data_IF_193865625962
#
_entry.id   IF_193865625962
#
_cell.length_a   1.000
_cell.length_b   1.000
_cell.length_c   1.000
_cell.angle_alpha   90.00
_cell.angle_beta   90.00
_cell.angle_gamma   90.00
#
_symmetry.space_group_name_H-M   'P 1'
#
loop_
_entity.id
_entity.type
_entity.pdbx_description
1 polymer ?
#
# COMPACT_ATOMS: atom_id res chain seq x y z
N UNK A 1 10.26 17.12 -17.66
CA UNK A 1 10.41 17.79 -16.55
C UNK A 1 8.99 17.89 -15.89
N UNK A 2 8.02 18.96 -16.99
CA UNK A 2 6.91 19.58 -16.02
C UNK A 2 5.80 18.42 -15.92
N UNK A 3 5.91 17.37 -16.68
CA UNK A 3 4.71 16.37 -16.24
C UNK A 3 5.26 15.51 -14.94
N UNK A 4 6.67 14.72 -14.54
CA UNK A 4 7.37 14.68 -13.81
C UNK A 4 6.69 15.84 -12.11
N UNK A 5 7.44 17.11 -12.49
CA UNK A 5 6.72 17.89 -11.75
C UNK A 5 5.29 17.71 -11.04
N UNK A 6 4.00 17.39 -11.72
CA UNK A 6 3.06 16.76 -11.55
C UNK A 6 2.67 15.52 -10.58
N UNK A 7 3.65 14.59 -11.38
CA UNK A 7 3.90 13.11 -10.23
C UNK A 7 4.52 13.42 -9.07
N UNK A 8 5.65 14.09 -8.86
CA UNK A 8 5.87 14.61 -7.63
C UNK A 8 5.21 15.29 -6.84
N UNK A 9 4.05 15.97 -7.56
CA UNK A 9 3.29 16.85 -6.67
C UNK A 9 2.16 15.37 -5.97
N UNK A 10 2.07 14.69 -7.00
CA UNK A 10 0.95 13.78 -6.55
C UNK A 10 1.55 12.59 -5.33
N UNK A 11 2.79 12.42 -5.64
CA UNK A 11 3.59 11.33 -4.64
C UNK A 11 3.32 12.79 -2.86
N UNK A 12 3.74 13.21 -3.20
CA UNK A 12 3.81 14.39 -2.22
C UNK A 12 2.19 14.48 -1.34
N UNK A 13 1.48 14.40 -1.99
CA UNK A 13 0.13 14.48 -1.66
C UNK A 13 -0.58 13.14 -1.10
N UNK A 14 0.01 11.93 -1.45
CA UNK A 14 0.00 10.30 -0.66
C UNK A 14 0.61 10.64 0.38
N UNK A 15 2.04 11.10 0.28
CA UNK A 15 2.49 10.58 1.76
C UNK A 15 2.04 11.82 2.67
N UNK A 16 1.55 12.93 2.39
CA UNK A 16 0.83 13.64 3.45
C UNK A 16 -0.59 13.01 3.81
N UNK A 17 -1.28 12.19 3.42
CA UNK A 17 -2.46 11.70 3.68
C UNK A 17 -2.96 11.63 5.15
N UNK A 18 -2.27 11.26 5.88
CA UNK A 18 -2.35 10.85 7.22
C UNK A 18 -1.73 12.55 8.00
N UNK A 19 -1.87 13.28 7.36
CA UNK A 19 -1.33 14.04 8.10
C UNK A 19 -2.50 15.07 7.36
N UNK A 20 -2.74 15.54 6.53
CA UNK A 20 -4.12 15.93 5.95
C UNK A 20 -5.09 15.77 6.28
N UNK A 21 -5.30 14.33 6.94
CA UNK A 21 -6.49 13.83 6.97
C UNK A 21 -6.60 13.32 8.81
N UNK A 22 -6.03 13.83 9.39
CA UNK A 22 -5.51 13.29 10.50
C UNK A 22 -7.32 13.20 11.69
N UNK A 23 -7.22 11.86 12.57
CA UNK A 23 -8.02 11.27 13.41
C UNK A 23 -8.66 10.37 12.81
N UNK A 24 -8.10 9.64 12.13
CA UNK A 24 -8.49 8.32 11.87
C UNK A 24 -7.80 7.14 13.00
N UNK A 25 -8.21 5.89 12.73
CA UNK A 25 -8.19 4.92 13.50
C UNK A 25 -6.97 4.01 13.18
N UNK A 26 -7.52 3.74 11.39
CA UNK A 26 -7.15 3.09 10.35
C UNK A 26 -6.79 4.32 8.98
N UNK A 27 -5.98 3.90 8.41
CA UNK A 27 -5.72 3.89 7.02
C UNK A 27 -5.03 2.66 6.31
N UNK A 28 -6.15 3.30 5.15
CA UNK A 28 -5.47 1.84 4.60
C UNK A 28 -5.35 2.21 2.89
N UNK A 29 -4.71 1.89 2.24
CA UNK A 29 -4.02 2.25 1.00
C UNK A 29 -3.75 1.11 -0.27
N UNK A 30 -4.74 1.45 -1.05
CA UNK A 30 -3.88 1.22 -2.94
C UNK A 30 -3.77 1.76 -3.66
N UNK A 31 -2.13 1.64 -3.52
CA UNK A 31 -1.55 2.76 -4.50
C UNK A 31 -1.00 1.97 -5.87
N UNK A 32 -1.42 2.75 -7.10
CA UNK A 32 -0.55 2.19 -8.10
C UNK A 32 0.53 2.73 -8.33
N UNK A 33 1.70 2.50 -9.40
CA UNK A 33 2.80 3.24 -9.34
C UNK A 33 2.49 5.01 -10.31
N UNK A 34 3.15 5.83 -9.30
CA UNK A 34 3.18 7.18 -10.37
C UNK A 34 4.10 7.55 -11.03
N UNK A 35 4.19 6.90 -12.13
CA UNK A 35 5.05 6.98 -13.27
C UNK A 35 4.12 6.71 -14.88
N UNK A 36 4.76 7.42 -15.91
CA UNK A 36 4.33 7.09 -17.25
C UNK A 36 5.46 6.69 -18.08
N UNK A 37 5.19 6.33 -19.28
CA UNK A 37 5.64 6.30 -20.03
C UNK A 37 6.10 7.35 -21.18
N UNK A 38 7.38 7.87 -20.73
CA UNK A 38 7.47 8.79 -22.03
C UNK A 38 7.34 8.66 -23.48
N UNK A 39 7.55 7.50 -23.58
CA UNK A 39 7.22 7.56 -25.71
C UNK A 39 5.77 7.59 -25.93
N UNK A 40 4.96 6.86 -24.97
CA UNK A 40 4.11 7.43 -25.28
C UNK A 40 3.46 8.91 -24.95
N UNK A 41 3.94 9.53 -23.56
CA UNK A 41 3.07 10.93 -23.71
C UNK A 41 3.85 11.91 -24.75
N UNK A 42 5.05 11.55 -25.43
CA UNK A 42 5.60 12.56 -26.14
C UNK A 42 5.48 11.95 -27.43
N UNK A 43 4.64 10.77 -27.86
CA UNK A 43 3.75 10.36 -29.16
C UNK A 43 2.37 10.94 -29.29
N UNK A 44 1.87 11.05 -27.72
CA UNK A 44 0.64 11.72 -27.95
C UNK A 44 0.54 13.32 -27.93
N UNK A 45 1.36 13.92 -27.30
CA UNK A 45 1.67 15.51 -27.54
C UNK A 45 1.77 15.54 -28.94
N UNK A 46 2.82 14.78 -29.77
CA UNK A 46 3.01 15.07 -31.05
C UNK A 46 1.63 14.86 -31.77
N UNK A 47 1.09 14.04 -31.80
CA UNK A 47 -0.30 13.92 -32.71
C UNK A 47 -1.15 15.25 -32.57
N UNK A 48 -1.11 16.19 -31.07
CA UNK A 48 -1.43 16.72 -30.85
C UNK A 48 -1.61 18.30 -31.80
N UNK A 49 0.31 18.55 -31.24
CA UNK A 49 0.71 19.80 -31.41
C UNK A 49 1.70 19.75 -32.73
N UNK A 50 1.78 18.81 -33.43
CA UNK A 50 3.47 18.25 -34.27
C UNK A 50 4.47 18.99 -33.46
N UNK A 51 4.73 20.45 -33.68
CA UNK A 51 5.60 21.02 -33.05
C UNK A 51 4.95 21.83 -31.81
N UNK A 52 5.66 21.82 -30.82
CA UNK A 52 5.50 22.30 -29.56
C UNK A 52 6.23 22.89 -28.77
N UNK A 53 6.45 23.77 -27.83
CA UNK A 53 7.68 24.22 -26.60
C UNK A 53 6.57 23.59 -25.44
N UNK A 54 7.43 23.68 -24.50
CA UNK A 54 6.56 23.06 -23.08
C UNK A 54 5.63 24.18 -22.29
N UNK A 55 5.89 25.44 -22.64
CA UNK A 55 4.67 26.15 -22.06
C UNK A 55 3.56 26.27 -22.75
N UNK A 56 3.29 25.74 -24.41
CA UNK A 56 2.07 25.78 -25.43
C UNK A 56 1.15 24.27 -24.74
N UNK A 57 2.04 23.19 -23.77
CA UNK A 57 1.46 21.98 -23.95
C UNK A 57 1.12 21.99 -22.23
N UNK A 58 1.43 22.80 -21.49
CA UNK A 58 1.16 22.87 -19.83
C UNK A 58 -0.04 22.43 -19.70
N UNK A 59 -1.27 23.23 -20.13
CA UNK A 59 -2.52 22.74 -19.56
C UNK A 59 -3.13 21.83 -20.06
N UNK A 60 -2.44 21.22 -21.65
CA UNK A 60 -2.75 19.72 -21.49
C UNK A 60 -2.07 18.48 -21.13
N UNK A 61 -0.73 18.63 -20.38
CA UNK A 61 -0.06 17.68 -19.73
C UNK A 61 -0.80 17.93 -18.56
N UNK A 62 -1.76 18.88 -17.74
CA UNK A 62 -2.64 18.71 -17.12
C UNK A 62 -3.68 17.77 -17.63
N UNK A 63 -4.20 17.97 -18.24
CA UNK A 63 -5.45 17.21 -18.62
C UNK A 63 -4.74 15.73 -18.98
N UNK A 64 -3.75 15.21 -19.61
CA UNK A 64 -3.49 14.34 -19.90
C UNK A 64 -3.33 13.23 -18.35
N UNK A 65 -2.73 14.16 -17.48
CA UNK A 65 -2.59 13.72 -15.95
C UNK A 65 -3.68 13.09 -15.40
N UNK A 66 -4.61 14.26 -15.43
CA UNK A 66 -5.89 14.01 -15.03
C UNK A 66 -7.17 12.98 -15.38
N UNK A 67 -6.33 12.19 -16.60
CA UNK A 67 -7.09 11.21 -16.93
C UNK A 67 -5.67 9.92 -16.92
N UNK A 68 -5.01 9.88 -16.35
CA UNK A 68 -3.89 8.87 -15.97
C UNK A 68 -4.21 8.20 -14.59
N UNK A 69 -4.26 9.97 -13.90
CA UNK A 69 -4.50 9.52 -12.43
C UNK A 69 -5.65 9.60 -11.79
N UNK A 70 -5.90 8.79 -10.67
CA UNK A 70 -7.12 8.64 -9.93
C UNK A 70 -6.71 8.57 -8.41
N UNK A 71 -6.66 9.81 -7.80
CA UNK A 71 -6.61 9.62 -6.32
C UNK A 71 -8.23 9.77 -5.21
N UNK A 72 -8.67 9.32 -4.70
CA UNK A 72 -9.37 8.86 -3.76
C UNK A 72 -9.38 8.11 -2.50
N UNK A 73 -10.36 9.60 -1.41
CA UNK A 73 -10.21 8.75 -0.33
C UNK A 73 -11.19 8.43 0.34
N UNK A 74 -12.01 7.75 0.88
CA UNK A 74 -13.71 7.35 1.29
C UNK A 74 -12.96 6.91 2.98
N UNK A 75 -14.20 7.35 3.54
CA UNK A 75 -14.44 7.17 5.02
C UNK A 75 -15.17 5.87 4.90
N UNK A 76 -14.87 5.09 6.17
CA UNK A 76 -15.82 4.09 6.50
C UNK A 76 -16.00 4.34 8.14
N UNK A 77 -17.01 4.06 8.71
CA UNK A 77 -17.12 4.12 9.92
C UNK A 77 -17.74 2.98 10.59
N UNK A 78 -16.71 2.21 11.38
CA UNK A 78 -17.38 1.02 12.16
C UNK A 78 -18.07 1.22 13.53
N UNK A 79 -19.19 0.82 14.48
CA UNK A 79 -19.26 0.73 15.73
C UNK A 79 -18.40 -0.55 16.27
N UNK A 80 -17.60 -0.28 17.06
CA UNK A 80 -17.08 -1.31 18.33
C UNK A 80 -16.90 -0.70 19.49
N UNK A 81 -16.98 -2.26 20.27
CA UNK A 81 -17.22 -2.28 21.60
C UNK A 81 -15.62 -2.45 22.04
N UNK A 82 -15.97 -1.28 23.17
CA UNK A 82 -14.50 -1.80 24.45
C UNK A 82 -15.43 -2.09 25.67
N UNK A 83 -14.17 -2.62 26.54
CA UNK A 83 -14.45 -2.66 27.89
C UNK A 83 -13.95 -1.32 28.79
N UNK A 84 -14.52 -1.33 29.54
CA UNK A 84 -13.90 0.29 30.09
C UNK A 84 -14.73 -0.05 31.98
N UNK A 85 -13.47 0.43 32.48
CA UNK A 85 -13.82 -0.40 33.91
C UNK A 85 -14.13 0.97 34.78
N UNK A 86 -15.41 0.69 35.43
CA UNK A 86 -16.18 2.07 36.59
C UNK A 86 -15.79 1.84 37.37
N UNK A 87 -16.08 2.98 38.46
CA UNK A 87 -15.98 2.16 39.47
C UNK A 87 -17.46 3.09 40.44
N UNK A 88 -17.92 2.62 41.40
CA UNK A 88 -19.53 2.94 42.07
C UNK A 88 -19.21 2.36 44.04
N UNK A 89 -19.92 3.66 44.38
CA UNK A 89 -20.05 2.90 46.16
C UNK A 89 -21.21 2.06 45.84
N UNK A 90 -20.87 0.73 46.35
CA UNK A 90 -22.02 -0.13 46.76
C UNK A 90 -22.16 -0.40 48.04
N UNK A 91 -23.13 -0.29 48.71
CA UNK A 91 -23.71 -0.66 50.46
C UNK A 91 -23.44 -1.68 50.40
N UNK A 92 -22.36 -1.98 51.55
CA UNK A 92 -22.60 -3.50 52.25
C UNK A 92 -22.67 -3.57 53.30
N UNK A 93 -23.12 -4.51 53.90
CA UNK A 93 -23.94 -4.79 55.67
C UNK A 93 -22.75 -5.44 55.85
N UNK A 94 -22.42 -5.11 57.18
CA UNK A 94 -21.84 -6.00 58.35
C UNK A 94 -22.76 -6.24 59.57
N UNK A 95 -22.66 -7.54 60.17
CA UNK A 95 -23.29 -7.60 61.35
C UNK A 95 -22.17 -7.21 62.69
N UNK A 96 -22.94 -6.59 63.66
CA UNK A 96 -22.19 -5.64 64.59
C UNK A 96 -23.08 -6.36 65.84
N UNK A 97 -22.60 -6.91 66.64
CA UNK A 97 -23.34 -7.23 68.19
C UNK A 97 -23.02 -6.19 68.91
N UNK A 98 -24.54 -6.34 69.52
CA UNK A 98 -24.76 -4.83 70.00
C UNK A 98 -25.38 -5.38 71.87
N UNK A 99 -25.15 -4.61 72.75
CA UNK A 99 -25.80 -5.29 73.87
C UNK A 99 -26.71 -4.09 74.36
N UNK A 100 -28.27 -5.40 74.60
CA UNK A 100 -29.39 -4.68 74.85
C UNK A 100 -29.76 -4.73 77.30
N UNK A 101 -30.52 -4.14 77.51
CA UNK A 101 -30.93 -4.33 78.73
C UNK A 101 -32.53 -4.67 78.93
N UNK A 102 -32.84 -5.56 79.44
CA UNK A 102 -34.37 -5.82 80.06
C UNK A 102 -34.55 -6.11 81.32
N UNK A 103 -35.54 -5.77 81.97
CA UNK A 103 -35.88 -6.32 83.19
C UNK A 103 -36.84 -7.67 82.77
N UNK A 104 -35.82 -8.45 83.89
CA UNK A 104 -36.89 -9.77 84.31
C UNK A 104 -36.75 -10.06 85.75
N UNK A 105 -37.88 -10.04 86.04
CA UNK A 105 -38.28 -10.52 87.31
C UNK A 105 -37.88 -9.16 88.76
N UNK A 106 -38.24 -7.95 87.84
CA UNK A 106 -37.39 -6.68 88.69
C UNK A 106 -35.78 -6.70 88.30
N UNK A 107 -35.06 -7.28 87.79
CA UNK A 107 -33.07 -7.65 87.95
C UNK A 107 -33.30 -7.01 86.28
N UNK A 108 -32.09 -6.48 86.15
CA UNK A 108 -31.54 -5.58 84.92
C UNK A 108 -30.71 -6.73 84.42
N UNK A 109 -30.80 -7.17 83.10
CA UNK A 109 -30.14 -8.67 83.05
C UNK A 109 -29.77 -8.32 81.05
N UNK A 110 -28.83 -8.32 80.76
CA UNK A 110 -28.13 -7.69 79.67
C UNK A 110 -28.56 -9.12 78.65
N UNK A 111 -28.32 -8.62 77.36
CA UNK A 111 -29.23 -9.54 76.16
C UNK A 111 -28.12 -8.88 75.07
N UNK A 112 -27.43 -10.13 74.57
CA UNK A 112 -26.50 -9.50 73.01
C UNK A 112 -27.93 -10.01 71.89
N UNK A 113 -27.98 -8.57 70.98
CA UNK A 113 -28.43 -8.51 69.48
C UNK A 113 -27.93 -8.60 68.54
N UNK A 114 -27.77 -9.20 67.21
CA UNK A 114 -26.80 -8.55 66.00
C UNK A 114 -27.33 -7.11 65.66
N UNK A 115 -27.10 -6.13 64.93
CA UNK A 115 -27.77 -5.53 64.35
C UNK A 115 -26.79 -5.28 62.77
N UNK A 116 -27.39 -5.35 61.51
CA UNK A 116 -27.11 -5.24 60.55
C UNK A 116 -26.65 -3.42 60.20
N UNK A 117 -25.10 -2.83 60.41
CA UNK A 117 -24.78 -1.85 59.55
C UNK A 117 -24.35 -1.43 58.60
N UNK A 118 -24.73 -0.81 57.83
CA UNK A 118 -24.58 -0.48 56.33
C UNK A 118 -23.17 0.07 56.07
N UNK A 119 -22.36 -0.06 55.53
CA UNK A 119 -21.05 0.63 55.42
C UNK A 119 -20.89 0.53 53.80
N UNK A 120 -20.08 1.47 52.87
CA UNK A 120 -20.08 1.56 51.51
C UNK A 120 -18.59 1.12 51.27
N UNK A 121 -18.92 0.42 50.41
CA UNK A 121 -16.98 0.22 49.29
C UNK A 121 -17.22 0.66 48.46
N UNK A 122 -16.08 1.05 47.42
CA UNK A 122 -15.86 1.67 46.19
C UNK A 122 -15.34 0.50 45.44
N UNK A 123 -16.10 -0.10 44.62
CA UNK A 123 -15.93 -1.34 44.04
C UNK A 123 -15.95 -1.09 42.53
N UNK A 124 -14.95 -1.53 41.45
CA UNK A 124 -15.39 -1.60 40.08
C UNK A 124 -16.30 -2.40 39.65
N UNK A 125 -16.83 -2.41 38.45
CA UNK A 125 -17.09 -2.96 37.22
C UNK A 125 -17.45 -2.59 36.18
N UNK A 126 -16.94 -3.85 35.36
CA UNK A 126 -16.61 -3.81 34.05
C UNK A 126 -18.14 -2.78 33.13
N UNK A 127 -18.04 -2.54 31.76
CA UNK A 127 -18.99 -1.54 31.09
C UNK A 127 -18.52 -1.88 29.63
N UNK A 128 -19.26 -2.85 28.71
CA UNK A 128 -19.35 -2.27 27.34
C UNK A 128 -19.56 -0.99 26.89
N UNK A 129 -18.68 -0.71 26.30
CA UNK A 129 -18.98 0.50 25.68
C UNK A 129 -19.10 0.72 24.16
N UNK A 130 -19.86 1.03 23.09
CA UNK A 130 -19.96 1.27 21.61
C UNK A 130 -18.82 2.65 21.35
N UNK A 131 -18.14 2.47 20.71
CA UNK A 131 -17.38 3.61 20.39
C UNK A 131 -17.50 3.39 18.47
N UNK A 132 -16.92 4.75 17.90
CA UNK A 132 -16.94 4.74 16.53
C UNK A 132 -15.06 4.60 16.06
N UNK A 133 -15.16 3.47 15.35
CA UNK A 133 -13.54 3.31 14.59
C UNK A 133 -13.70 3.50 13.14
N UNK A 134 -13.05 4.81 13.01
CA UNK A 134 -12.89 5.94 11.82
C UNK A 134 -11.61 5.01 10.74
N UNK A 135 -12.08 4.55 9.84
CA UNK A 135 -10.87 4.02 8.48
C UNK A 135 -10.80 4.90 7.46
N UNK A 136 -9.67 5.34 7.14
CA UNK A 136 -9.63 5.62 6.01
C UNK A 136 -8.86 5.03 4.54
N UNK A 137 -10.06 4.88 3.54
CA UNK A 137 -9.65 3.75 2.76
C UNK A 137 -9.15 4.95 1.55
N UNK A 138 -7.46 4.80 1.09
CA UNK A 138 -7.37 5.71 0.00
C UNK A 138 -6.64 4.92 -1.14
N UNK A 139 -7.04 5.32 -2.52
CA UNK A 139 -6.90 4.86 -3.74
C UNK A 139 -6.04 5.43 -4.44
N UNK A 140 -5.14 5.30 -4.95
CA UNK A 140 -4.54 5.62 -6.27
C UNK A 140 -4.65 4.85 -7.47
N UNK A 141 -5.24 5.29 -8.71
CA UNK A 141 -5.22 4.63 -10.03
C UNK A 141 -4.12 5.19 -10.80
N UNK A 142 -3.40 4.16 -11.39
CA UNK A 142 -2.87 4.91 -12.37
C UNK A 142 -3.26 3.86 -13.69
N UNK A 143 -3.95 4.87 -14.67
CA UNK A 143 -5.11 4.05 -15.91
C UNK A 143 -3.64 4.25 -17.02
N UNK A 144 -2.41 4.79 -16.91
CA UNK A 144 -1.71 5.00 -18.03
C UNK A 144 -1.98 5.95 -19.08
N UNK A 145 -1.26 6.44 -20.06
CA UNK A 145 -1.81 7.42 -20.93
C UNK A 145 -2.38 7.02 -21.79
N UNK A 146 -2.61 6.29 -21.87
CA UNK A 146 -3.94 5.50 -22.67
C UNK A 146 -5.20 5.79 -22.39
N UNK A 147 -5.62 6.25 -20.86
CA UNK A 147 -6.91 6.78 -20.80
C UNK A 147 -6.99 8.06 -21.29
N UNK A 148 -5.80 8.73 -21.33
CA UNK A 148 -5.94 10.19 -21.74
C UNK A 148 -6.35 9.80 -23.65
N UNK A 149 -5.27 9.31 -24.13
CA UNK A 149 -5.73 8.67 -25.60
C UNK A 149 -7.25 8.26 -26.36
N UNK A 150 -7.68 7.47 -24.84
CA UNK A 150 -9.16 7.34 -25.13
C UNK A 150 -10.21 8.79 -25.22
N UNK A 151 -10.05 9.20 -24.23
CA UNK A 151 -10.58 10.62 -23.40
C UNK A 151 -10.68 11.50 -24.76
N UNK A 152 -9.48 12.01 -25.46
CA UNK A 152 -9.14 12.94 -26.15
C UNK A 152 -9.75 12.95 -27.28
N UNK A 153 -10.38 11.65 -27.89
CA UNK A 153 -11.67 11.10 -28.85
C UNK A 153 -10.14 11.41 -30.25
N UNK A 154 -9.00 11.28 -29.93
CA UNK A 154 -8.29 11.09 -31.51
C UNK A 154 -8.74 10.68 -32.44
N UNK A 155 -8.83 11.71 -34.30
CA UNK A 155 -9.10 11.02 -34.73
C UNK A 155 -8.16 10.13 -35.43
N UNK A 156 -8.86 9.46 -36.92
CA UNK A 156 -8.13 8.43 -37.03
C UNK A 156 -6.69 8.51 -37.72
N UNK A 157 -6.75 9.03 -38.28
CA UNK A 157 -5.60 10.34 -38.72
C UNK A 157 -4.15 10.47 -37.60
N UNK A 158 -4.89 10.56 -36.35
CA UNK A 158 -3.69 10.62 -35.33
C UNK A 158 -3.83 9.44 -34.54
N UNK A 159 -4.45 9.00 -34.50
CA UNK A 159 -4.71 7.60 -33.61
C UNK A 159 -3.59 6.35 -34.75
N UNK A 160 -3.83 6.09 -35.86
CA UNK A 160 -2.26 5.31 -36.94
C UNK A 160 -1.08 6.39 -36.83
N UNK A 161 -0.81 7.61 -36.65
CA UNK A 161 0.23 8.74 -36.27
C UNK A 161 1.16 8.02 -35.14
N UNK A 162 -0.17 7.78 -33.74
CA UNK A 162 0.01 7.86 -32.69
C UNK A 162 0.64 6.48 -32.04
N UNK A 163 0.33 5.29 -33.16
CA UNK A 163 0.61 3.44 -33.07
C UNK A 163 1.94 4.02 -34.10
N UNK A 164 2.24 4.42 -35.05
CA UNK A 164 3.39 4.53 -35.40
C UNK A 164 4.69 4.92 -34.53
N UNK A 165 4.21 6.22 -34.13
CA UNK A 165 5.39 6.92 -33.19
C UNK A 165 5.59 5.75 -31.98
N UNK A 166 4.24 5.51 -31.07
CA UNK A 166 5.52 4.25 -30.40
C UNK A 166 5.84 3.46 -30.87
N UNK A 167 5.62 2.77 -32.08
CA UNK A 167 6.49 1.68 -32.77
C UNK A 167 7.75 2.35 -33.08
N UNK A 168 8.16 3.54 -33.58
CA UNK A 168 9.27 3.76 -33.66
C UNK A 168 10.08 4.69 -32.31
N UNK A 169 9.38 4.58 -31.51
CA UNK A 169 9.60 4.69 -30.03
C UNK A 169 9.57 6.66 -29.88
N UNK A 170 8.45 6.97 -30.26
CA UNK A 170 8.21 8.50 -30.23
C UNK A 170 9.21 9.27 -31.35
N UNK A 171 9.82 8.65 -32.02
CA UNK A 171 10.33 9.63 -33.61
C UNK A 171 11.56 10.54 -32.50
N UNK A 172 11.85 10.84 -31.32
CA UNK A 172 12.92 11.32 -31.02
C UNK A 172 14.06 10.62 -30.00
N UNK A 173 14.89 10.22 -30.38
CA UNK A 173 15.87 9.10 -30.01
C UNK A 173 17.04 10.90 -29.41
N UNK A 174 16.80 12.11 -29.62
CA UNK A 174 17.72 13.10 -29.30
C UNK A 174 17.68 13.15 -27.78
N UNK A 175 16.24 12.95 -27.71
CA UNK A 175 15.52 13.22 -26.20
C UNK A 175 15.76 11.91 -25.42
N UNK A 176 15.60 10.46 -25.88
CA UNK A 176 15.43 9.13 -24.94
C UNK A 176 16.51 8.80 -25.13
N UNK A 177 16.98 8.62 -26.09
CA UNK A 177 18.93 7.69 -26.09
C UNK A 177 18.17 6.37 -26.29
N UNK A 178 19.35 5.47 -26.10
CA UNK A 178 19.06 3.95 -26.39
C UNK A 178 18.29 3.40 -24.89
N UNK A 179 17.14 3.60 -25.05
CA UNK A 179 16.00 2.23 -24.65
C UNK A 179 16.73 1.95 -23.24
N UNK A 180 15.65 2.86 -22.28
CA UNK A 180 15.66 2.11 -20.96
C UNK A 180 13.72 1.17 -20.97
N UNK A 181 12.96 1.49 -21.95
CA UNK A 181 11.65 0.76 -22.00
C UNK A 181 11.11 -0.01 -22.49
N UNK A 182 12.24 -0.41 -23.84
CA UNK A 182 11.81 -1.68 -24.94
C UNK A 182 11.78 -2.28 -23.91
N UNK A 183 10.87 -3.64 -23.99
CA UNK A 183 10.59 -5.00 -23.47
C UNK A 183 12.17 -5.73 -23.85
N UNK A 184 13.10 -5.92 -23.41
CA UNK A 184 13.70 -7.01 -24.18
C UNK A 184 13.42 -8.28 -23.50
N UNK A 185 13.02 -9.27 -24.19
CA UNK A 185 12.71 -10.49 -23.37
C UNK A 185 13.77 -11.42 -22.59
N UNK A 186 13.17 -11.60 -20.81
CA UNK A 186 14.00 -12.50 -20.26
C UNK A 186 15.37 -13.21 -21.81
N UNK A 187 16.76 -12.94 -20.58
CA UNK A 187 17.62 -13.65 -21.66
C UNK A 187 17.09 -15.23 -21.17
N UNK A 188 17.52 -16.17 -22.48
CA UNK A 188 17.16 -17.53 -22.28
C UNK A 188 17.93 -18.23 -20.36
N UNK A 189 18.97 -17.42 -20.41
CA UNK A 189 20.03 -17.89 -19.39
C UNK A 189 19.21 -17.80 -18.14
N UNK A 190 18.90 -16.50 -17.85
CA UNK A 190 18.05 -16.54 -16.29
C UNK A 190 16.18 -16.85 -16.31
N UNK A 191 16.23 -17.55 -17.25
CA UNK A 191 14.59 -18.13 -17.69
C UNK A 191 14.71 -19.32 -17.08
N UNK A 192 15.68 -19.88 -17.28
CA UNK A 192 16.37 -21.06 -16.35
C UNK A 192 17.11 -21.61 -15.02
N UNK A 193 17.01 -19.99 -14.60
CA UNK A 193 18.01 -20.30 -13.17
C UNK A 193 17.43 -20.89 -12.23
N UNK A 194 18.01 -22.12 -12.12
CA UNK A 194 17.32 -23.19 -10.79
C UNK A 194 18.03 -22.62 -9.45
N UNK A 195 17.20 -22.11 -8.50
CA UNK A 195 17.11 -21.12 -7.52
C UNK A 195 17.77 -22.75 -6.59
N UNK A 196 19.02 -22.60 -5.47
CA UNK A 196 19.13 -23.65 -4.30
C UNK A 196 18.58 -24.05 -3.39
N UNK A 197 17.95 -25.14 -3.28
CA UNK A 197 17.46 -25.92 -2.58
C UNK A 197 17.13 -25.74 -1.33
N UNK A 198 18.74 -25.40 -0.76
CA UNK A 198 18.44 -25.06 0.66
C UNK A 198 17.48 -23.25 1.06
N UNK A 199 17.57 -22.51 -0.40
CA UNK A 199 16.35 -21.39 0.05
C UNK A 199 15.11 -21.54 -0.08
N UNK A 200 14.99 -22.98 -1.28
CA UNK A 200 13.55 -23.45 -1.18
C UNK A 200 12.95 -24.14 0.95
N UNK A 201 14.17 -24.18 1.39
CA UNK A 201 13.40 -24.73 2.67
C UNK A 201 12.29 -23.91 3.71
N UNK A 202 12.92 -22.29 3.09
CA UNK A 202 11.75 -21.42 3.74
C UNK A 202 10.98 -21.63 3.51
N UNK A 203 9.40 -21.73 4.29
CA UNK A 203 8.31 -21.99 3.57
C UNK A 203 7.79 -20.70 2.96
N UNK A 204 7.97 -19.37 3.87
CA UNK A 204 7.47 -18.25 3.01
C UNK A 204 8.16 -17.87 1.67
N UNK A 205 9.66 -17.56 1.76
CA UNK A 205 10.30 -17.69 0.26
C UNK A 205 9.82 -18.96 -0.90
N UNK A 206 10.10 -19.88 -0.13
CA UNK A 206 8.91 -20.78 -1.03
C UNK A 206 7.91 -20.84 -1.75
N UNK A 207 6.85 -20.44 -1.01
CA UNK A 207 5.42 -19.61 -1.54
C UNK A 207 5.58 -18.37 -2.17
N UNK A 208 6.07 -17.40 -2.28
CA UNK A 208 6.54 -16.75 -2.92
C UNK A 208 6.82 -16.65 -4.44
N UNK A 209 8.17 -17.33 -4.64
CA UNK A 209 8.76 -18.11 -5.44
C UNK A 209 7.81 -18.77 -6.20
N UNK A 210 7.55 -19.77 -5.84
CA UNK A 210 6.64 -20.37 -6.42
C UNK A 210 5.35 -19.61 -7.15
N UNK A 211 4.69 -18.61 -6.38
CA UNK A 211 3.87 -17.50 -7.09
C UNK A 211 4.54 -16.81 -8.26
N UNK A 212 5.67 -16.03 -7.68
CA UNK A 212 6.27 -15.46 -8.73
C UNK A 212 6.84 -15.85 -9.91
N UNK A 213 7.28 -17.44 -10.37
CA UNK A 213 7.02 -18.54 -11.50
C UNK A 213 6.34 -18.14 -12.55
N UNK A 214 4.92 -18.12 -11.84
CA UNK A 214 3.78 -18.38 -12.73
C UNK A 214 3.78 -17.31 -13.59
N UNK A 215 4.39 -16.24 -13.71
CA UNK A 215 4.56 -15.07 -14.11
C UNK A 215 5.37 -14.46 -15.10
N UNK A 216 6.72 -15.67 -14.92
CA UNK A 216 8.19 -15.40 -16.06
C UNK A 216 7.20 -15.06 -17.44
N UNK A 217 8.27 -14.46 -18.41
CA UNK A 217 7.68 -14.05 -19.62
C UNK A 217 6.50 -13.08 -20.01
N UNK A 218 6.02 -12.76 -18.30
CA UNK A 218 4.68 -12.10 -19.17
C UNK A 218 5.19 -10.47 -19.19
N UNK A 219 4.84 -9.59 -20.24
CA UNK A 219 5.09 -8.25 -20.81
C UNK A 219 5.09 -7.52 -19.31
N UNK A 220 6.12 -6.51 -19.72
CA UNK A 220 5.95 -5.17 -18.80
C UNK A 220 4.73 -4.35 -18.86
N UNK A 221 3.48 -3.97 -18.33
CA UNK A 221 3.13 -2.75 -18.89
C UNK A 221 2.67 -1.71 -17.32
N UNK A 222 2.99 -0.38 -17.97
CA UNK A 222 2.78 0.46 -16.99
C UNK A 222 1.37 0.54 -16.34
N UNK A 223 1.86 0.52 -14.68
CA UNK A 223 0.38 0.27 -14.02
C UNK A 223 -0.07 -0.72 -13.72
N UNK A 224 0.38 -1.92 -14.24
CA UNK A 224 0.10 -3.26 -14.42
C UNK A 224 -0.04 -3.61 -12.98
N UNK A 225 -1.16 -4.87 -12.32
CA UNK A 225 -0.98 -5.04 -11.20
C UNK A 225 -1.63 -6.48 -11.58
N UNK A 226 -1.79 -6.98 -12.28
CA UNK A 226 -2.44 -8.25 -12.44
C UNK A 226 -2.15 -9.44 -13.50
N UNK A 227 -2.40 -10.95 -13.31
CA UNK A 227 -2.30 -11.59 -14.62
C UNK A 227 -3.31 -11.28 -15.65
N UNK A 228 -4.62 -10.29 -15.49
CA UNK A 228 -5.21 -10.20 -16.63
C UNK A 228 -4.26 -8.61 -17.57
N UNK A 229 -3.95 -8.09 -16.95
CA UNK A 229 -3.52 -6.45 -17.55
C UNK A 229 -1.81 -6.54 -17.42
N UNK A 230 -1.22 -7.52 -17.28
CA UNK A 230 0.30 -7.71 -17.16
C UNK A 230 0.98 -6.93 -15.89
N UNK A 231 2.47 -6.52 -15.26
CA UNK A 231 2.44 -6.00 -14.78
C UNK A 231 3.21 -4.99 -14.63
N UNK A 232 3.53 -3.55 -14.01
CA UNK A 232 5.01 -3.24 -13.70
C UNK A 232 5.62 -3.87 -12.32
N UNK A 233 6.58 -3.13 -12.20
CA UNK A 233 7.68 -3.79 -11.37
C UNK A 233 6.67 -3.95 -9.87
N UNK A 234 6.13 -2.72 -9.51
CA UNK A 234 5.47 -2.67 -8.10
C UNK A 234 4.57 -3.77 -7.92
N UNK A 235 4.06 -3.80 -8.90
CA UNK A 235 2.45 -4.62 -9.45
C UNK A 235 2.79 -5.87 -9.41
N UNK A 236 3.85 -6.40 -9.67
CA UNK A 236 4.19 -7.73 -9.65
C UNK A 236 4.78 -7.81 -8.25
N UNK A 237 5.39 -7.62 -7.30
CA UNK A 237 6.18 -7.61 -5.79
C UNK A 237 4.32 -7.84 -5.16
N UNK A 238 3.58 -6.65 -5.63
CA UNK A 238 2.24 -6.78 -4.63
C UNK A 238 1.89 -7.77 -4.88
N UNK A 239 1.44 -8.31 -6.06
CA UNK A 239 0.63 -9.21 -6.56
C UNK A 239 1.14 -10.76 -5.94
N UNK A 240 2.22 -10.76 -6.24
CA UNK A 240 3.55 -12.02 -5.18
C UNK A 240 2.58 -11.58 -4.13
N UNK A 241 3.33 -10.71 -3.48
CA UNK A 241 3.04 -10.79 -1.75
C UNK A 241 1.40 -11.13 -1.55
N UNK A 242 0.59 -10.62 -1.79
CA UNK A 242 -0.75 -10.54 -1.37
C UNK A 242 -1.24 -12.23 -1.75
N UNK A 243 -0.87 -13.04 -3.02
CA UNK A 243 -0.99 -14.40 -3.35
C UNK A 243 -0.70 -15.11 -3.18
N UNK A 244 0.81 -15.21 -2.57
CA UNK A 244 1.56 -16.57 -2.49
C UNK A 244 1.29 -17.59 -1.31
N UNK A 245 -0.14 -16.86 -1.08
CA UNK A 245 -0.56 -18.02 0.85
C UNK A 245 -0.03 -18.09 1.75
N UNK A 246 1.03 -16.71 2.21
CA UNK A 246 1.86 -16.72 3.23
C UNK A 246 0.61 -15.68 3.99
N UNK A 247 -1.00 -15.86 3.94
CA UNK A 247 -1.82 -14.79 4.70
C UNK A 247 -1.28 -13.34 5.28
N UNK A 248 -0.33 -12.88 3.97
CA UNK A 248 0.24 -11.47 3.99
C UNK A 248 -1.37 -10.44 2.81
N UNK A 249 -0.93 -9.33 3.68
CA UNK A 249 -2.57 -8.22 2.56
C UNK A 249 -1.71 -6.98 2.71
N UNK A 250 -1.07 -6.36 1.82
CA UNK A 250 -0.48 -4.99 2.20
C UNK A 250 -0.75 -4.19 0.91
N UNK A 251 -1.57 -5.03 0.01
CA UNK A 251 -2.57 -4.26 -0.89
C UNK A 251 -1.33 -3.69 -1.70
N UNK A 252 -1.86 -2.69 -2.76
CA UNK A 252 -1.34 -2.78 -3.86
C UNK A 252 0.05 -1.38 -3.69
N UNK A 253 1.12 -1.44 -3.43
CA UNK A 253 1.82 -0.28 -3.04
C UNK A 253 2.74 0.02 -4.88
N UNK A 254 3.16 1.22 -4.73
CA UNK A 254 4.45 1.53 -5.54
C UNK A 254 5.87 1.27 -4.76
N UNK A 255 7.18 1.52 -5.62
CA UNK A 255 7.98 0.43 -5.20
C UNK A 255 8.61 1.90 -4.62
N UNK A 256 8.52 2.62 -4.12
CA UNK A 256 8.82 3.71 -3.20
C UNK A 256 8.04 3.31 -1.65
N UNK A 257 6.27 3.08 -1.59
CA UNK A 257 5.79 2.38 -1.04
C UNK A 257 5.90 1.68 -0.59
N UNK A 258 6.76 0.34 -0.86
CA UNK A 258 7.54 -0.84 -0.82
C UNK A 258 8.67 -0.59 0.40
N UNK A 259 9.70 0.26 -0.27
CA UNK A 259 10.65 0.73 0.49
C UNK A 259 10.49 1.23 1.66
N UNK A 260 9.44 1.80 1.63
CA UNK A 260 8.82 2.88 3.40
C UNK A 260 7.62 1.75 4.08
N UNK A 261 7.62 1.08 3.39
CA UNK A 261 6.70 -0.06 4.00
C UNK A 261 7.84 -1.47 4.79
N UNK A 262 9.17 -1.31 4.48
CA UNK A 262 9.74 -2.59 4.86
C UNK A 262 11.02 -2.41 5.11
N UNK A 263 11.46 -3.04 6.49
CA UNK A 263 12.42 -2.97 7.30
C UNK A 263 14.27 -2.96 6.25
N UNK A 264 15.33 -1.54 6.39
CA UNK A 264 16.17 -1.70 5.35
C UNK A 264 17.16 -2.76 6.55
N UNK A 265 18.00 -4.00 5.70
CA UNK A 265 18.98 -4.81 6.02
C UNK A 265 19.96 -4.27 5.61
N UNK A 266 21.02 -5.37 6.28
CA UNK A 266 22.35 -4.53 5.91
C UNK A 266 22.61 -5.56 4.21
N UNK A 267 23.63 -5.15 3.54
CA UNK A 267 23.73 -5.60 2.39
C UNK A 267 24.54 -7.02 2.75
N UNK A 268 25.32 -7.62 3.97
CA UNK A 268 25.31 -8.94 4.14
C UNK A 268 24.40 -9.89 4.94
N UNK A 269 23.38 -9.72 5.20
CA UNK A 269 21.84 -10.31 5.82
C UNK A 269 21.09 -10.19 5.25
N UNK A 270 21.24 -9.86 3.85
CA UNK A 270 20.32 -10.20 2.52
C UNK A 270 20.28 -11.47 2.20
N UNK A 271 18.48 -11.87 2.39
CA UNK A 271 18.50 -13.68 2.14
C UNK A 271 17.04 -13.92 1.03
N UNK A 272 16.81 -14.48 0.82
CA UNK A 272 15.94 -14.86 -0.25
C UNK A 272 14.28 -14.24 0.07
N UNK A 273 13.90 -13.82 -0.34
CA UNK A 273 12.41 -13.20 -0.06
C UNK A 273 12.45 -11.45 0.43
N UNK A 274 13.99 -11.30 0.50
CA UNK A 274 13.89 -9.82 0.72
C UNK A 274 13.42 -9.07 -0.57
N UNK A 275 13.06 -7.64 -0.53
CA UNK A 275 13.20 -6.86 -1.86
C UNK A 275 13.99 -5.70 -2.06
N UNK A 276 14.72 -5.74 -3.20
CA UNK A 276 16.05 -5.17 -3.48
C UNK A 276 15.10 -4.09 -4.11
N UNK A 277 15.53 -2.71 -3.94
CA UNK A 277 14.96 -1.40 -4.57
C UNK A 277 16.17 -0.32 -5.23
N UNK A 278 15.87 -0.13 -6.73
CA UNK A 278 16.98 0.77 -7.38
C UNK A 278 16.06 2.45 -7.46
N UNK A 279 17.15 3.04 -7.38
CA UNK A 279 16.91 4.58 -7.71
C UNK A 279 17.27 4.37 -9.40
N UNK A 280 16.68 6.00 -10.26
CA UNK A 280 16.98 6.35 -10.94
C UNK A 280 16.68 5.39 -12.93
N UNK A 281 16.07 4.02 -12.30
CA UNK A 281 15.88 3.68 -13.84
C UNK A 281 15.20 4.59 -14.50
N UNK A 282 14.06 5.42 -14.09
CA UNK A 282 13.54 6.49 -14.79
C UNK A 282 13.11 7.92 -13.46
N UNK A 283 12.99 8.91 -14.47
CA UNK A 283 12.82 10.15 -13.83
C UNK A 283 12.19 10.13 -12.83
N UNK A 284 12.21 9.90 -11.68
CA UNK A 284 10.87 9.94 -9.98
C UNK A 284 11.66 9.76 -9.15
N UNK A 285 11.06 10.51 -7.96
CA UNK A 285 11.42 10.70 -6.25
C UNK A 285 11.43 8.99 -5.97
N UNK A 286 12.36 8.70 -5.09
CA UNK A 286 12.77 7.94 -4.54
C UNK A 286 12.82 6.78 -5.00
N UNK A 287 12.30 5.47 -4.68
CA UNK A 287 12.64 4.02 -5.44
C UNK A 287 12.13 3.87 -6.65
N UNK A 288 12.85 4.08 -8.10
CA UNK A 288 11.88 3.61 -9.26
C UNK A 288 11.77 2.37 -9.49
N UNK A 289 12.35 1.09 -9.04
CA UNK A 289 11.86 -0.11 -9.42
C UNK A 289 12.38 -1.27 -8.37
N UNK A 290 11.54 -2.33 -8.14
CA UNK A 290 11.57 -3.07 -7.11
C UNK A 290 11.69 -4.24 -7.67
N UNK A 291 12.28 -5.30 -7.29
CA UNK A 291 12.22 -7.08 -7.09
C UNK A 291 12.22 -7.76 -5.74
N UNK A 292 11.96 -9.14 -6.02
CA UNK A 292 12.29 -9.70 -5.05
C UNK A 292 13.81 -10.44 -5.33
N UNK A 293 14.62 -10.48 -4.37
CA UNK A 293 15.77 -11.40 -4.39
C UNK A 293 15.51 -12.72 -4.07
N UNK A 294 16.44 -14.18 -4.91
CA UNK A 294 16.29 -14.94 -5.18
C UNK A 294 17.19 -15.56 -5.19
N UNK A 295 18.49 -15.48 -4.97
CA UNK A 295 19.73 -15.84 -4.84
C UNK A 295 20.86 -14.18 -4.36
N UNK A 296 20.72 -14.36 -3.23
CA UNK A 296 22.10 -13.18 -2.55
C UNK A 296 23.09 -13.45 -2.76
N UNK A 297 23.54 -14.34 -2.93
CA UNK A 297 25.37 -14.92 -3.01
C UNK A 297 25.15 -14.35 -4.69
N UNK A 298 24.65 -15.04 -5.92
CA UNK A 298 24.83 -14.64 -6.95
C UNK A 298 24.15 -13.62 -7.41
N UNK A 299 23.12 -12.39 -6.71
CA UNK A 299 22.53 -11.24 -6.70
C UNK A 299 21.58 -11.32 -8.07
N UNK A 300 21.01 -12.93 -8.06
CA UNK A 300 19.90 -13.26 -8.69
C UNK A 300 18.64 -12.83 -7.86
N UNK A 301 17.61 -11.90 -8.71
CA UNK A 301 16.32 -11.30 -8.09
C UNK A 301 15.21 -12.35 -9.10
N UNK A 302 13.92 -11.79 -9.06
CA UNK A 302 12.85 -11.68 -9.57
C UNK A 302 12.03 -10.24 -10.00
N UNK A 303 11.69 -9.88 -10.94
CA UNK A 303 11.06 -8.86 -10.90
C UNK A 303 10.58 -8.97 -12.72
N UNK A 304 9.35 -7.71 -12.78
CA UNK A 304 8.90 -7.16 -14.10
C UNK A 304 9.52 -6.10 -14.08
N UNK A 305 10.44 -5.81 -15.39
CA UNK A 305 11.28 -5.08 -16.24
C UNK A 305 12.02 -5.38 -17.03
N UNK A 306 13.06 -4.49 -17.61
CA UNK A 306 14.27 -4.84 -18.31
C UNK A 306 15.07 -5.31 -17.17
N UNK A 307 16.59 -6.25 -17.72
CA UNK A 307 17.36 -6.64 -16.69
C UNK A 307 18.10 -5.10 -16.16
N UNK A 308 18.20 -5.01 -15.19
CA UNK A 308 19.46 -4.16 -14.47
C UNK A 308 20.57 -4.30 -14.38
#
# INVERSE_FOLDING_TARGET
ADYVALETALQNKVDSIETDHPGYDEYNYSLSEISHNPFELAALLTVLYENYTPSEVQSKLQTIFDYQYTLTSTEVVEIRTRTETRWHYVTHYRDEERTGYRLVNGRLESYTYTVSVPYEVYESYEVEVEYEYKILNTTLTNNGISAAVSALNLTQDQMERYTLLLETRGNKPDIFGDNVYANPGVSEEYERYAVPGEYLTDQQFSNMHREAEKYLGYPYVWGGSSPGTSFDCSGFVSYVINNCGNGWNYGRLTANGWKNATARVAASDVKPGDLVFFQGTYNTAGASHVGIVVDPVNKIMIHCGNPI
#
